data_IF_043010409178
#
_entry.id   IF_043010409178
#
_cell.length_a   1.000
_cell.length_b   1.000
_cell.length_c   1.000
_cell.angle_alpha   90.00
_cell.angle_beta   90.00
_cell.angle_gamma   90.00
#
_symmetry.space_group_name_H-M   'P 1'
#
loop_
_entity.id
_entity.type
_entity.pdbx_description
1 polymer ?
#
# COMPACT_ATOMS: atom_id res chain seq x y z
N UNK A 1 52.09 8.94 -1.41
CA UNK A 1 52.00 8.84 -2.91
C UNK A 1 50.63 8.76 -2.69
N UNK A 2 50.04 9.40 -3.64
CA UNK A 2 49.16 9.31 -4.91
C UNK A 2 47.62 8.45 -4.45
N UNK A 3 46.44 9.29 -3.85
CA UNK A 3 46.00 9.99 -5.02
C UNK A 3 44.68 8.88 -4.84
N UNK A 4 43.20 9.43 -5.32
CA UNK A 4 42.14 8.58 -5.92
C UNK A 4 41.73 7.02 -4.99
N UNK A 5 40.30 6.98 -4.86
CA UNK A 5 39.18 7.76 -4.70
C UNK A 5 38.00 7.07 -4.91
N UNK A 6 36.06 7.20 -4.90
CA UNK A 6 35.61 6.73 -5.49
C UNK A 6 34.98 4.87 -4.38
N UNK A 7 33.88 5.44 -4.06
CA UNK A 7 32.91 5.32 -4.33
C UNK A 7 31.16 4.44 -3.92
N UNK A 8 30.22 4.69 -4.44
CA UNK A 8 29.07 3.99 -4.37
C UNK A 8 28.45 3.59 -3.20
N UNK A 9 27.59 4.05 -2.72
CA UNK A 9 26.20 4.75 -3.66
C UNK A 9 25.55 4.01 -4.37
N UNK A 10 24.31 3.13 -3.47
CA UNK A 10 23.24 2.14 -4.12
C UNK A 10 22.08 1.80 -3.15
N UNK A 11 21.40 2.29 -2.63
CA UNK A 11 20.08 1.91 -2.25
C UNK A 11 20.04 0.23 -1.91
N UNK A 12 20.20 0.59 -0.34
CA UNK A 12 19.65 -0.61 0.81
C UNK A 12 17.79 -0.21 -0.37
N UNK A 13 17.32 -1.42 -1.06
CA UNK A 13 15.57 -1.43 -0.52
C UNK A 13 15.73 -1.83 0.67
N UNK A 14 15.73 -0.70 1.20
CA UNK A 14 14.97 -0.43 3.07
C UNK A 14 13.94 -0.10 2.10
N UNK A 15 12.99 -0.58 2.06
CA UNK A 15 11.50 -0.31 2.30
C UNK A 15 11.96 1.03 3.56
N UNK A 16 12.34 1.99 3.06
CA UNK A 16 12.23 3.55 4.14
C UNK A 16 10.98 3.77 4.14
N UNK A 17 10.07 3.56 4.80
CA UNK A 17 9.36 4.29 5.90
C UNK A 17 8.07 4.73 5.23
N UNK A 18 6.66 4.55 5.16
CA UNK A 18 5.80 5.67 5.18
C UNK A 18 6.02 6.87 5.30
N UNK A 19 6.44 7.46 3.81
CA UNK A 19 6.06 8.88 3.85
C UNK A 19 4.72 9.52 3.88
N UNK A 20 4.41 9.66 5.30
CA UNK A 20 2.78 10.39 5.71
C UNK A 20 2.51 11.12 4.59
N UNK A 21 1.27 11.47 4.57
CA UNK A 21 0.31 12.27 3.42
C UNK A 21 0.47 12.05 1.71
N UNK A 22 0.95 10.62 1.91
CA UNK A 22 0.10 10.09 0.35
C UNK A 22 -1.20 9.25 0.12
N UNK A 23 -2.49 10.13 0.33
CA UNK A 23 -3.61 9.84 -0.25
C UNK A 23 -3.31 8.66 -1.57
N UNK A 24 -3.41 7.62 -0.74
CA UNK A 24 -2.52 6.30 -2.04
C UNK A 24 -3.61 6.28 -3.15
N UNK A 25 -2.92 6.76 -4.23
CA UNK A 25 -3.57 7.42 -5.47
C UNK A 25 -4.03 6.27 -6.18
N UNK A 26 -4.95 5.93 -5.47
CA UNK A 26 -5.71 3.87 -5.93
C UNK A 26 -5.08 4.10 -7.12
N UNK A 27 -4.78 2.98 -8.12
CA UNK A 27 -4.52 2.71 -9.36
C UNK A 27 -5.59 2.21 -9.86
N UNK A 28 -6.26 2.82 -11.23
CA UNK A 28 -7.16 2.86 -12.03
C UNK A 28 -7.45 1.01 -12.44
N UNK A 29 -6.89 0.44 -12.07
CA UNK A 29 -6.82 -1.20 -12.56
C UNK A 29 -7.63 -1.62 -10.72
N UNK A 30 -6.76 -1.03 -9.25
CA UNK A 30 -7.27 -1.31 -8.30
C UNK A 30 -8.80 -0.79 -7.92
N UNK A 31 -9.21 0.31 -8.50
CA UNK A 31 -10.11 1.09 -8.02
C UNK A 31 -11.64 0.16 -8.25
N UNK A 32 -11.65 -0.34 -9.45
CA UNK A 32 -12.98 -1.40 -9.32
C UNK A 32 -12.95 -2.60 -8.28
N UNK A 33 -12.10 -3.15 -7.67
CA UNK A 33 -11.71 -4.00 -6.39
C UNK A 33 -11.89 -3.18 -5.49
N UNK A 34 -11.46 -1.95 -4.81
CA UNK A 34 -11.71 -0.79 -3.88
C UNK A 34 -13.16 -0.70 -3.55
N UNK A 35 -14.14 -0.42 -4.98
CA UNK A 35 -15.36 0.59 -5.12
C UNK A 35 -16.40 -0.77 -5.16
N UNK A 36 -15.77 -2.73 -4.86
CA UNK A 36 -16.48 -3.69 -4.84
C UNK A 36 -16.84 -3.72 -3.35
N UNK A 37 -15.45 -3.43 -2.96
CA UNK A 37 -15.30 -3.77 -1.32
C UNK A 37 -15.68 -2.59 -0.51
N UNK A 38 -16.11 -1.35 -0.75
CA UNK A 38 -16.67 -0.10 -0.57
C UNK A 38 -18.04 -0.26 -0.19
N UNK A 39 -18.36 -0.78 -1.42
CA UNK A 39 -19.86 -1.09 -1.21
C UNK A 39 -20.47 -1.69 0.22
N UNK A 40 -19.64 -2.96 0.40
CA UNK A 40 -19.76 -3.95 1.37
C UNK A 40 -19.66 -3.24 2.58
N UNK A 41 -18.31 -2.55 2.37
CA UNK A 41 -17.65 -1.92 3.75
C UNK A 41 -17.86 -0.39 3.56
N UNK A 42 -19.48 -0.13 3.87
CA UNK A 42 -19.66 1.95 3.52
C UNK A 42 -18.56 2.25 4.91
N UNK A 43 -18.51 1.64 5.50
CA UNK A 43 -18.01 2.59 6.31
C UNK A 43 -16.36 2.65 6.68
N UNK A 44 -15.43 2.45 6.08
CA UNK A 44 -14.30 2.36 5.95
C UNK A 44 -14.05 3.34 4.37
N UNK A 45 -13.33 4.18 4.73
CA UNK A 45 -12.61 4.90 3.43
C UNK A 45 -11.99 4.44 2.28
N UNK A 46 -11.77 4.54 1.19
CA UNK A 46 -10.80 3.67 -0.33
C UNK A 46 -9.80 3.94 -0.26
N UNK A 47 -9.59 4.55 0.89
CA UNK A 47 -7.60 4.38 0.95
C UNK A 47 -7.50 3.59 2.35
N UNK A 48 -8.05 3.02 2.79
CA UNK A 48 -8.00 2.09 4.11
C UNK A 48 -8.05 0.89 3.49
N UNK A 49 -9.04 0.75 2.24
CA UNK A 49 -9.82 -0.42 2.07
C UNK A 49 -8.85 -0.73 0.91
N UNK A 50 -7.72 0.52 0.39
CA UNK A 50 -6.93 -0.24 -0.35
C UNK A 50 -5.85 -0.32 0.04
N UNK A 51 -5.39 0.31 1.60
CA UNK A 51 -4.17 -0.09 2.16
C UNK A 51 -4.06 -0.96 2.79
N UNK A 52 -5.61 -1.61 3.09
CA UNK A 52 -5.71 -3.20 4.06
C UNK A 52 -6.12 -4.65 2.16
N UNK A 53 -5.76 -3.86 1.40
CA UNK A 53 -5.88 -5.10 0.07
C UNK A 53 -4.77 -5.14 -0.04
N UNK A 54 -3.73 -4.38 0.30
CA UNK A 54 -2.41 -4.66 -0.04
C UNK A 54 -1.54 -5.12 0.92
N UNK A 55 -1.95 -5.13 1.92
CA UNK A 55 -1.44 -5.30 3.37
C UNK A 55 -1.75 -7.17 3.20
N UNK A 56 -3.10 -7.50 2.08
CA UNK A 56 -3.53 -8.58 2.20
C UNK A 56 -3.23 -9.34 1.18
N UNK A 57 -2.03 -8.64 0.23
CA UNK A 57 -1.10 -9.16 -1.23
C UNK A 57 -2.26 -8.99 -2.53
N UNK A 58 -3.52 -7.74 -2.54
CA UNK A 58 -4.58 -7.96 -3.44
C UNK A 58 -5.38 -8.63 -3.37
N UNK A 59 -5.62 -9.13 -2.66
CA UNK A 59 -6.65 -10.41 -2.11
C UNK A 59 -7.75 -9.62 -1.56
N UNK A 60 -9.04 -9.57 -2.65
CA UNK A 60 -10.37 -9.03 -2.38
C UNK A 60 -10.85 -9.83 -0.86
N UNK A 61 -10.96 -10.94 -1.15
CA UNK A 61 -11.49 -11.76 -0.33
C UNK A 61 -11.20 -11.74 1.21
N UNK A 62 -9.97 -11.98 1.74
CA UNK A 62 -9.04 -11.56 2.91
C UNK A 62 -8.92 -10.30 3.33
N UNK A 63 -8.76 -9.49 2.23
CA UNK A 63 -9.32 -8.34 2.41
C UNK A 63 -10.48 -7.68 3.11
N UNK A 64 -11.66 -8.65 3.04
CA UNK A 64 -13.22 -7.98 3.17
C UNK A 64 -13.23 -8.69 4.44
N UNK A 65 -12.50 -10.36 5.02
CA UNK A 65 -12.35 -11.09 6.15
C UNK A 65 -11.70 -10.22 7.24
N UNK A 66 -10.56 -9.14 6.74
CA UNK A 66 -9.95 -8.49 7.59
C UNK A 66 -10.57 -6.97 8.53
N UNK A 67 -11.13 -6.51 7.31
CA UNK A 67 -12.04 -5.57 7.59
C UNK A 67 -13.23 -5.79 8.27
N UNK A 68 -13.94 -6.78 7.99
CA UNK A 68 -14.86 -7.76 9.45
C UNK A 68 -15.11 -7.83 10.40
N UNK A 69 -12.96 -8.60 10.55
CA UNK A 69 -12.69 -8.88 11.95
C UNK A 69 -11.96 -7.71 12.72
N UNK A 70 -11.91 -6.54 11.95
CA UNK A 70 -11.77 -5.38 13.07
C UNK A 70 -12.54 -4.85 13.77
N UNK A 71 -13.69 -5.34 13.70
CA UNK A 71 -14.94 -4.64 14.33
C UNK A 71 -15.64 -5.22 15.79
#
# INVERSE_FOLDING_TARGET
MRGDGRGGGGRQPSYAAPDGANAVAIPVASRKMVQSLKRILADRSEGEIYATLCDCGMDPDIAVERLISQV
#
